data_IF_982591121821
#
_entry.id   IF_982591121821
#
_cell.length_a   1.000
_cell.length_b   1.000
_cell.length_c   1.000
_cell.angle_alpha   90.00
_cell.angle_beta   90.00
_cell.angle_gamma   90.00
#
_symmetry.space_group_name_H-M   'P 1'
#
loop_
_entity.id
_entity.type
_entity.pdbx_description
1 polymer ?
#
# COMPACT_ATOMS: atom_id res chain seq x y z
N UNK A 1 54.95 -34.48 11.55
CA UNK A 1 53.63 -34.78 10.96
C UNK A 1 52.33 -33.86 11.78
N UNK A 2 53.11 -33.34 13.26
CA UNK A 2 51.81 -32.57 13.84
C UNK A 2 51.53 -30.95 13.37
N UNK A 3 52.96 -30.75 12.64
CA UNK A 3 52.80 -29.51 12.14
C UNK A 3 51.93 -28.91 10.86
N UNK A 4 51.46 -29.89 10.08
CA UNK A 4 50.56 -29.86 8.73
C UNK A 4 49.46 -29.57 8.85
N UNK A 5 48.75 -30.28 10.14
CA UNK A 5 47.23 -30.30 10.69
C UNK A 5 46.84 -28.99 10.84
N UNK A 6 47.85 -28.33 11.51
CA UNK A 6 47.09 -26.87 11.91
C UNK A 6 47.08 -26.23 10.96
N UNK A 7 47.52 -26.18 9.71
CA UNK A 7 47.65 -25.21 8.50
C UNK A 7 46.22 -25.53 7.97
N UNK A 8 45.74 -26.48 8.06
CA UNK A 8 44.48 -26.56 7.04
C UNK A 8 43.11 -26.31 7.76
N UNK A 9 43.58 -26.17 8.55
CA UNK A 9 42.15 -26.02 10.06
C UNK A 9 41.60 -24.15 9.91
N UNK A 10 43.14 -23.60 9.49
CA UNK A 10 43.22 -21.91 9.31
C UNK A 10 42.83 -21.48 8.16
N UNK A 11 42.85 -22.10 6.96
CA UNK A 11 42.60 -22.36 5.72
C UNK A 11 40.66 -21.75 5.20
N UNK A 12 40.32 -22.98 6.51
CA UNK A 12 38.65 -23.46 6.17
C UNK A 12 37.68 -22.10 6.99
N UNK A 13 38.77 -21.62 7.61
CA UNK A 13 37.97 -20.61 8.31
C UNK A 13 37.31 -19.39 7.71
N UNK A 14 38.15 -18.97 6.69
CA UNK A 14 38.39 -17.55 5.95
C UNK A 14 37.33 -17.77 4.72
N UNK A 15 36.61 -18.68 4.47
CA UNK A 15 35.22 -19.09 3.21
C UNK A 15 33.97 -18.56 3.60
N UNK A 16 34.06 -18.44 5.25
CA UNK A 16 32.29 -18.23 5.53
C UNK A 16 32.41 -16.71 5.94
N UNK A 17 32.71 -15.94 5.38
CA UNK A 17 32.36 -14.51 4.80
C UNK A 17 32.09 -14.37 3.73
N UNK A 18 31.27 -14.52 3.05
CA UNK A 18 30.61 -14.10 1.94
C UNK A 18 29.20 -14.01 2.22
N UNK A 19 28.52 -13.22 3.61
CA UNK A 19 27.46 -13.09 3.60
C UNK A 19 27.09 -11.81 2.44
N UNK A 20 25.97 -12.77 1.19
CA UNK A 20 25.53 -11.70 0.67
C UNK A 20 24.75 -10.91 1.78
N UNK A 21 25.20 -9.83 1.88
CA UNK A 21 24.38 -8.76 2.03
C UNK A 21 23.45 -8.32 0.48
N UNK A 22 22.65 -9.11 0.29
CA UNK A 22 21.73 -8.37 -0.80
C UNK A 22 21.56 -6.85 -0.06
N UNK A 23 22.20 -6.08 -0.58
CA UNK A 23 21.27 -4.74 -0.36
C UNK A 23 20.23 -4.68 -1.90
N UNK A 24 19.21 -4.80 -1.39
CA UNK A 24 17.65 -4.95 -2.00
C UNK A 24 18.18 -3.26 -2.55
N UNK A 25 18.03 -3.20 -4.13
CA UNK A 25 18.04 -1.62 -4.87
C UNK A 25 16.50 -1.52 -4.16
N UNK A 26 17.08 -0.32 -3.84
CA UNK A 26 15.58 1.12 -3.17
C UNK A 26 14.93 1.04 -4.25
N UNK A 27 13.77 0.30 -4.58
CA UNK A 27 13.04 1.18 -5.67
C UNK A 27 12.68 2.60 -5.34
N UNK A 28 12.96 3.21 -6.53
CA UNK A 28 13.07 4.86 -6.42
C UNK A 28 11.96 4.77 -6.51
N UNK A 29 11.05 5.91 -6.21
CA UNK A 29 9.39 6.63 -6.73
C UNK A 29 8.19 6.68 -5.38
N UNK A 30 7.61 7.30 -5.71
CA UNK A 30 6.77 7.59 -4.37
C UNK A 30 4.97 7.46 -5.35
N UNK A 31 4.26 6.96 -4.23
CA UNK A 31 2.70 7.03 -4.65
C UNK A 31 2.27 8.44 -3.93
N UNK A 32 1.72 8.67 -5.16
CA UNK A 32 0.58 10.57 -5.07
C UNK A 32 -0.60 9.94 -5.08
N UNK A 33 -1.15 10.38 -4.10
CA UNK A 33 -3.32 9.72 -4.23
C UNK A 33 -3.85 11.09 -4.39
N UNK A 34 -4.86 11.16 -4.69
CA UNK A 34 -5.95 12.28 -5.14
C UNK A 34 -6.58 12.46 -3.69
N UNK A 35 -6.91 13.53 -3.67
CA UNK A 35 -7.55 13.77 -2.06
C UNK A 35 -8.91 14.35 -2.27
N UNK A 36 -9.45 13.72 -1.00
CA UNK A 36 -10.98 14.32 -1.14
C UNK A 36 -10.93 15.07 0.22
N UNK A 37 -12.13 16.24 -0.07
CA UNK A 37 -12.15 16.71 1.54
C UNK A 37 -13.63 16.72 1.50
N UNK A 38 -14.26 15.91 2.03
CA UNK A 38 -15.63 15.30 2.08
C UNK A 38 -16.68 15.58 3.81
N UNK A 39 -17.45 16.18 3.77
CA UNK A 39 -18.46 15.52 5.15
C UNK A 39 -18.90 14.42 4.48
N UNK A 40 -18.41 13.23 5.46
CA UNK A 40 -18.21 12.31 5.61
C UNK A 40 -19.53 11.52 6.60
N UNK A 41 -20.56 10.69 6.06
CA UNK A 41 -21.33 10.11 6.69
C UNK A 41 -21.28 8.84 7.50
N UNK A 42 -21.95 8.25 7.98
CA UNK A 42 -22.10 7.06 8.36
C UNK A 42 -23.06 6.20 7.24
N UNK A 43 -22.36 6.25 5.90
CA UNK A 43 -23.10 5.35 4.83
C UNK A 43 -22.12 4.60 4.10
N UNK A 44 -22.00 3.87 3.15
CA UNK A 44 -21.14 3.23 2.26
C UNK A 44 -21.21 4.57 1.00
N UNK A 45 -20.05 4.24 0.98
CA UNK A 45 -19.63 5.37 -0.24
C UNK A 45 -18.29 4.42 -1.61
N UNK A 46 -18.48 4.37 -2.78
CA UNK A 46 -17.29 4.14 -3.47
C UNK A 46 -16.44 5.09 -4.32
N UNK A 47 -15.53 5.40 -3.80
CA UNK A 47 -14.32 6.31 -4.03
C UNK A 47 -13.68 6.00 -5.10
N UNK A 48 -13.30 6.47 -6.08
CA UNK A 48 -12.50 6.45 -7.17
C UNK A 48 -11.31 7.59 -7.11
N UNK A 49 -10.13 6.88 -6.46
CA UNK A 49 -8.84 7.38 -6.08
C UNK A 49 -8.21 7.18 -7.54
N UNK A 50 -7.36 8.94 -7.87
CA UNK A 50 -6.54 8.68 -8.92
C UNK A 50 -5.12 8.33 -8.03
N UNK A 51 -4.41 7.42 -8.70
CA UNK A 51 -2.77 6.58 -7.98
C UNK A 51 -1.93 7.07 -9.12
N UNK A 52 -0.81 8.07 -8.93
CA UNK A 52 0.22 8.25 -9.54
C UNK A 52 1.85 7.34 -8.96
N UNK A 53 2.05 6.56 -9.92
CA UNK A 53 3.60 6.23 -9.28
C UNK A 53 4.67 6.89 -10.40
N UNK A 54 5.35 7.40 -9.45
CA UNK A 54 6.59 8.64 -9.87
C UNK A 54 8.37 7.88 -10.43
N UNK A 55 8.11 6.51 -9.89
CA UNK A 55 9.48 5.66 -10.51
C UNK A 55 9.22 5.60 -11.81
N UNK A 56 10.60 5.40 -12.30
CA UNK A 56 11.09 5.14 -13.75
C UNK A 56 10.34 3.95 -14.17
N UNK A 57 10.11 2.60 -13.38
CA UNK A 57 9.46 1.65 -14.13
C UNK A 57 8.60 1.21 -13.89
N UNK A 58 6.95 1.03 -14.69
CA UNK A 58 5.77 0.33 -14.53
C UNK A 58 6.45 -0.68 -13.36
N UNK A 59 5.45 -0.59 -12.32
CA UNK A 59 4.84 -1.33 -11.14
C UNK A 59 3.12 -1.95 -11.25
N UNK A 60 3.80 -3.44 -10.54
CA UNK A 60 2.35 -4.24 -10.59
C UNK A 60 1.76 -3.88 -9.03
N UNK A 61 0.59 -4.03 -8.63
CA UNK A 61 0.02 -3.50 -7.83
C UNK A 61 0.03 -5.17 -6.91
N UNK A 62 -0.09 -5.46 -5.33
CA UNK A 62 -0.17 -6.77 -4.86
C UNK A 62 -1.33 -6.60 -3.62
N UNK A 63 -1.03 -5.56 -3.09
CA UNK A 63 -2.26 -5.26 -2.41
C UNK A 63 -1.81 -3.55 -2.11
N UNK A 64 -3.52 -2.99 -1.35
CA UNK A 64 -3.66 -2.00 -0.40
C UNK A 64 -4.14 -2.33 1.03
N UNK A 65 -3.80 -1.88 2.04
CA UNK A 65 -3.98 -1.75 3.07
C UNK A 65 -4.04 -0.42 3.75
N UNK A 66 -4.97 -0.06 4.85
CA UNK A 66 -4.90 0.54 5.59
C UNK A 66 -4.37 0.34 7.02
N UNK A 67 -3.40 1.01 7.32
CA UNK A 67 -2.78 0.57 8.52
C UNK A 67 -2.77 1.60 9.56
N UNK A 68 -2.42 1.46 10.76
CA UNK A 68 -2.48 2.33 11.76
C UNK A 68 -1.62 2.40 12.74
N UNK A 69 -0.36 3.08 12.99
CA UNK A 69 1.39 2.80 13.89
C UNK A 69 1.95 1.46 13.37
N UNK A 70 2.11 1.98 11.58
CA UNK A 70 2.68 0.88 10.85
C UNK A 70 3.58 -0.36 12.03
N UNK A 71 3.76 -1.58 12.15
CA UNK A 71 3.14 -2.14 10.76
C UNK A 71 1.56 -2.54 11.40
N UNK A 72 1.07 -1.70 12.48
CA UNK A 72 -0.21 -2.05 12.60
C UNK A 72 -1.51 -2.34 11.64
N UNK A 73 -2.14 -3.08 11.21
CA UNK A 73 -3.18 -3.34 10.46
C UNK A 73 -4.74 -2.26 11.13
N UNK A 74 -5.29 -1.68 10.50
CA UNK A 74 -6.91 -1.21 10.69
C UNK A 74 -7.05 -2.36 11.67
N UNK A 75 -7.87 -2.23 13.27
CA UNK A 75 -8.21 -3.38 13.77
C UNK A 75 -9.78 -4.07 13.32
N UNK A 76 -10.48 -3.48 13.98
CA UNK A 76 -12.04 -3.90 13.26
C UNK A 76 -12.69 -2.94 13.25
N UNK A 77 -14.05 -3.23 12.69
CA UNK A 77 -15.02 -2.28 11.86
C UNK A 77 -15.62 -1.68 13.40
N UNK A 78 -15.81 -2.39 14.15
CA UNK A 78 -16.69 -2.07 15.56
C UNK A 78 -15.45 -0.99 16.20
N UNK A 79 -13.88 -1.21 15.94
CA UNK A 79 -13.09 -0.34 16.90
C UNK A 79 -12.91 0.97 16.20
N UNK A 80 -12.63 1.04 14.86
CA UNK A 80 -12.23 2.10 14.37
C UNK A 80 -13.21 2.38 13.13
N UNK A 81 -14.59 1.89 13.10
CA UNK A 81 -15.72 2.14 12.39
C UNK A 81 -15.88 1.91 10.96
N UNK A 82 -14.43 1.49 10.22
CA UNK A 82 -13.90 1.37 8.74
C UNK A 82 -14.14 0.51 8.64
N UNK A 83 -14.89 -0.30 7.38
CA UNK A 83 -15.20 -1.52 6.80
C UNK A 83 -14.49 -0.86 5.40
N UNK A 84 -13.34 -1.69 4.81
CA UNK A 84 -13.42 -0.99 3.61
C UNK A 84 -12.64 -2.35 2.81
N UNK A 85 -12.87 -2.49 1.10
CA UNK A 85 -12.33 -3.08 -0.07
C UNK A 85 -11.70 -1.98 -1.13
N UNK A 86 -10.86 -2.86 -1.95
CA UNK A 86 -9.90 -1.96 -2.40
C UNK A 86 -10.11 -3.02 -3.77
N UNK A 87 -10.32 -2.25 -4.62
CA UNK A 87 -9.95 -2.65 -6.61
C UNK A 87 -9.36 -1.72 -7.62
N UNK A 88 -9.01 -2.57 -8.34
CA UNK A 88 -8.48 -1.73 -9.52
C UNK A 88 -9.70 -0.91 -9.85
N UNK A 89 -9.40 -0.09 -11.30
CA UNK A 89 -10.46 0.42 -11.57
C UNK A 89 -9.66 0.93 -13.62
N UNK A 90 -10.77 0.90 -14.26
CA UNK A 90 -9.98 1.35 -15.45
C UNK A 90 -9.14 2.88 -15.56
N UNK A 91 -8.29 3.25 -16.35
CA UNK A 91 -7.97 4.36 -16.25
C UNK A 91 -9.05 5.45 -16.93
N UNK A 92 -9.86 5.20 -17.71
CA UNK A 92 -10.83 6.42 -18.45
C UNK A 92 -12.05 6.15 -17.09
N UNK A 93 -11.95 5.76 -15.93
CA UNK A 93 -12.61 6.21 -14.86
C UNK A 93 -12.77 7.65 -14.43
N UNK A 94 -13.85 8.11 -14.12
CA UNK A 94 -14.13 9.23 -14.04
C UNK A 94 -13.30 9.82 -12.57
N UNK A 95 -12.69 10.65 -11.73
CA UNK A 95 -12.58 10.97 -10.63
C UNK A 95 -13.87 10.92 -10.24
N UNK A 96 -14.83 10.19 -9.27
CA UNK A 96 -15.67 11.10 -8.66
C UNK A 96 -15.84 9.97 -7.21
N UNK A 97 -16.86 10.56 -6.39
CA UNK A 97 -17.39 10.20 -5.10
C UNK A 97 -18.69 9.56 -5.86
N UNK A 98 -18.91 8.24 -5.62
CA UNK A 98 -19.90 7.44 -6.05
C UNK A 98 -20.64 7.04 -5.06
N UNK A 99 -22.02 7.28 -5.30
CA UNK A 99 -23.54 6.66 -4.05
C UNK A 99 -23.33 5.35 -3.91
N UNK A 100 -24.44 4.82 -3.92
CA UNK A 100 -24.54 3.37 -3.34
C UNK A 100 -24.64 2.20 -4.19
N UNK A 101 -24.23 2.70 -5.55
CA UNK A 101 -24.07 1.82 -6.70
C UNK A 101 -22.93 1.99 -7.34
N UNK A 102 -21.86 1.24 -8.05
CA UNK A 102 -21.10 1.51 -8.87
C UNK A 102 -21.28 0.29 -9.66
N UNK A 103 -21.34 0.38 -11.14
CA UNK A 103 -21.75 -0.13 -12.21
C UNK A 103 -21.21 -0.65 -13.13
N UNK A 104 -19.95 0.06 -12.73
CA UNK A 104 -18.82 -0.80 -13.02
C UNK A 104 -18.07 -1.57 -13.15
N UNK A 105 -17.26 -2.95 -14.00
CA UNK A 105 -16.44 -4.14 -13.62
C UNK A 105 -15.15 -3.51 -12.77
N UNK A 106 -15.21 -4.11 -11.69
CA UNK A 106 -14.24 -3.84 -10.70
C UNK A 106 -12.66 -5.08 -10.59
N UNK A 107 -11.87 -4.38 -11.17
CA UNK A 107 -10.73 -5.27 -11.02
C UNK A 107 -9.61 -5.67 -9.88
N UNK A 108 -9.29 -6.80 -9.98
CA UNK A 108 -8.33 -7.15 -8.90
C UNK A 108 -6.88 -6.31 -8.39
N UNK A 109 -6.92 -5.70 -7.40
CA UNK A 109 -6.10 -4.61 -7.11
C UNK A 109 -4.46 -5.34 -7.14
N UNK A 110 -4.71 -6.60 -6.91
CA UNK A 110 -3.46 -7.49 -7.26
C UNK A 110 -3.68 -8.01 -9.06
N UNK A 111 -2.23 -7.67 -9.22
CA UNK A 111 -2.22 -8.06 -11.08
C UNK A 111 -2.17 -6.18 -11.40
N UNK A 112 -2.88 -5.98 -10.78
CA UNK A 112 -3.09 -4.31 -11.36
C UNK A 112 -1.79 -3.55 -12.16
N UNK A 113 -1.43 -3.75 -13.11
CA UNK A 113 -0.23 -2.35 -13.91
C UNK A 113 -0.64 -1.37 -13.75
N UNK A 114 0.44 -0.35 -13.10
CA UNK A 114 0.61 1.14 -12.98
C UNK A 114 2.01 1.38 -13.47
N UNK A 115 1.74 2.17 -14.85
CA UNK A 115 2.61 2.96 -15.57
C UNK A 115 2.51 4.25 -15.70
N UNK A 116 3.01 5.00 -14.83
CA UNK A 116 2.98 6.31 -14.20
C UNK A 116 1.54 6.37 -13.30
N UNK A 117 0.59 6.74 -14.14
CA UNK A 117 -0.76 6.87 -13.57
C UNK A 117 -2.15 5.75 -13.64
N UNK A 118 -2.60 5.45 -12.49
CA UNK A 118 -3.71 4.11 -12.30
C UNK A 118 -4.91 4.85 -12.12
N UNK A 119 -5.82 3.96 -11.12
CA UNK A 119 -7.15 4.53 -10.66
C UNK A 119 -7.80 2.91 -9.82
N UNK A 120 -8.02 3.54 -8.37
CA UNK A 120 -8.53 2.26 -7.36
C UNK A 120 -9.32 2.94 -7.28
N UNK A 121 -10.34 1.82 -6.81
CA UNK A 121 -11.95 2.10 -6.21
C UNK A 121 -11.78 1.82 -4.85
N UNK A 122 -12.08 2.34 -3.74
CA UNK A 122 -12.20 2.09 -2.22
C UNK A 122 -14.18 2.09 -2.00
N UNK A 123 -14.22 0.67 -1.69
CA UNK A 123 -15.43 0.79 -0.90
C UNK A 123 -15.46 1.24 0.37
N UNK A 124 -16.02 1.86 0.66
CA UNK A 124 -15.88 2.38 2.30
C UNK A 124 -17.13 2.07 2.65
N UNK A 125 -17.44 1.49 4.18
CA UNK A 125 -18.53 1.51 4.75
C UNK A 125 -17.94 2.18 6.13
N UNK A 126 -19.10 3.50 6.55
CA UNK A 126 -18.50 3.76 7.49
C UNK A 126 -19.44 4.11 8.63
N UNK A 127 -18.83 3.52 9.58
CA UNK A 127 -19.86 3.91 11.53
C UNK A 127 -19.25 5.22 12.08
N UNK A 128 -19.11 5.38 13.33
CA UNK A 128 -18.58 5.45 14.10
C UNK A 128 -17.40 6.58 13.64
N UNK A 129 -16.44 6.85 12.98
CA UNK A 129 -15.13 7.08 12.31
C UNK A 129 -14.87 8.81 13.39
N UNK A 130 -13.50 8.43 14.35
CA UNK A 130 -12.88 9.78 14.39
C UNK A 130 -11.79 10.18 13.53
N UNK A 131 -11.23 11.06 12.83
CA UNK A 131 -10.00 11.86 12.59
C UNK A 131 -8.79 11.24 13.05
N UNK A 132 -7.89 10.35 12.75
CA UNK A 132 -6.76 10.17 13.24
C UNK A 132 -5.01 9.96 12.25
N UNK A 133 -4.56 11.00 12.82
CA UNK A 133 -3.19 11.01 12.10
C UNK A 133 -2.20 10.29 11.65
N UNK A 134 -2.59 8.65 12.93
CA UNK A 134 -1.86 7.73 12.64
C UNK A 134 -2.07 7.01 11.46
N UNK A 135 -3.49 6.85 10.40
CA UNK A 135 -3.72 6.37 9.65
C UNK A 135 -2.46 6.25 8.42
N UNK A 136 -2.28 5.44 7.67
CA UNK A 136 -1.59 5.20 6.47
C UNK A 136 -2.12 4.22 5.67
N UNK A 137 -1.71 4.30 4.33
CA UNK A 137 -1.71 3.18 3.30
C UNK A 137 -0.71 2.27 3.78
N UNK A 138 -0.33 0.95 3.33
CA UNK A 138 0.45 -0.12 2.94
C UNK A 138 0.42 -0.30 1.65
N UNK A 139 1.51 -0.30 0.66
CA UNK A 139 1.01 -0.40 -0.19
C UNK A 139 2.09 -1.47 -0.82
N UNK A 140 1.82 -2.72 -1.31
CA UNK A 140 2.97 -3.87 -1.66
C UNK A 140 2.38 -4.00 -3.33
N UNK A 141 3.83 -3.38 -3.92
CA UNK A 141 3.99 -3.88 -5.33
C UNK A 141 5.24 -4.85 -5.29
N UNK A 142 5.42 -5.00 -6.87
CA UNK A 142 6.30 -5.60 -7.43
C UNK A 142 6.73 -4.62 -8.90
N UNK A 143 8.86 -4.42 -8.15
CA UNK A 143 8.91 -3.51 -9.96
C UNK A 143 10.11 -4.37 -9.90
N UNK A 144 10.47 -4.45 -11.49
CA UNK A 144 11.48 -5.14 -11.90
C UNK A 144 12.06 -6.78 -10.99
N UNK A 145 10.64 -7.13 -10.25
CA UNK A 145 10.95 -8.69 -10.67
C UNK A 145 11.30 -8.88 -8.93
N UNK A 146 10.87 -7.70 -8.10
CA UNK A 146 10.93 -7.29 -7.00
C UNK A 146 9.82 -7.15 -6.10
N UNK A 147 9.34 -7.21 -5.25
CA UNK A 147 8.31 -7.29 -4.30
C UNK A 147 8.97 -6.32 -3.19
N UNK A 148 8.16 -5.20 -3.17
CA UNK A 148 8.87 -4.27 -2.41
C UNK A 148 6.97 -3.11 -1.40
N UNK A 149 7.56 -3.11 -0.86
CA UNK A 149 6.34 -2.37 0.81
C UNK A 149 6.77 -0.69 0.63
N UNK A 150 5.53 0.24 0.50
CA UNK A 150 5.47 1.51 0.74
C UNK A 150 4.75 1.74 1.88
N UNK A 151 4.70 2.30 2.53
CA UNK A 151 4.08 3.44 3.57
C UNK A 151 3.52 5.06 3.28
N UNK A 152 2.66 5.23 3.01
CA UNK A 152 2.16 6.17 2.27
C UNK A 152 1.05 7.06 3.37
N UNK A 153 1.23 8.46 3.89
CA UNK A 153 0.65 9.08 3.94
C UNK A 153 -0.57 9.51 2.99
N UNK A 154 -1.89 9.57 3.18
CA UNK A 154 -2.83 9.91 2.68
C UNK A 154 -3.72 11.05 3.42
N UNK A 155 -4.20 12.04 3.09
CA UNK A 155 -4.70 12.95 3.96
C UNK A 155 -6.16 12.49 4.07
N UNK A 156 -6.90 12.21 3.01
CA UNK A 156 -8.48 11.60 2.70
C UNK A 156 -8.32 10.77 4.50
N UNK A 157 -7.71 9.75 4.40
CA UNK A 157 -7.81 9.03 5.20
C UNK A 157 -7.40 8.92 6.56
N UNK A 158 -6.81 10.13 6.86
CA UNK A 158 -5.93 10.44 8.26
C UNK A 158 -7.33 11.82 8.59
N UNK A 159 -8.05 12.20 7.69
CA UNK A 159 -8.72 13.65 8.21
C UNK A 159 -10.22 12.56 8.18
N UNK A 160 -10.64 11.48 7.43
CA UNK A 160 -11.59 10.69 7.96
C UNK A 160 -12.27 10.49 8.81
N UNK A 161 -13.48 11.38 8.67
CA UNK A 161 -14.34 11.52 10.35
C UNK A 161 -16.19 11.19 9.94
N UNK A 162 -16.97 11.26 10.57
CA UNK A 162 -18.24 11.19 10.22
C UNK A 162 -18.57 12.17 11.83
N UNK A 163 -17.83 12.05 12.26
CA UNK A 163 -18.50 13.20 13.35
C UNK A 163 -19.18 14.69 12.67
N UNK A 164 -20.30 15.00 13.20
CA UNK A 164 -20.84 16.08 12.47
C UNK A 164 -20.17 17.72 13.39
N UNK A 165 -19.46 18.05 12.35
CA UNK A 165 -18.26 19.48 13.34
C UNK A 165 -19.66 20.95 13.50
#
# INVERSE_FOLDING_TARGET
MKKMVLGLITLFCLVSIVGCSEQGKSVEGEFLLGQFGLDWKKETYHVVVPLRWTGDSPITLKSIEFVKDYPDPLTTYEEDGIKYEIFGAEPSTRQTLLGKTYDRELKDINGLEINGEGKIVIKLSLGDVKADSARRLKIKFESDGQEVEKIVVWKTLEQLTTEIR
#
